data_IF_633435297851
#
_entry.id   IF_633435297851
#
_cell.length_a   1.000
_cell.length_b   1.000
_cell.length_c   1.000
_cell.angle_alpha   90.00
_cell.angle_beta   90.00
_cell.angle_gamma   90.00
#
_symmetry.space_group_name_H-M   'P 1'
#
loop_
_entity.id
_entity.type
_entity.pdbx_description
1 polymer ?
#
# COMPACT_ATOMS: atom_id res chain seq x y z
N UNK A 1 39.76 -18.21 68.70
CA UNK A 1 38.46 -18.08 68.63
C UNK A 1 38.39 -17.60 67.44
N UNK A 2 38.07 -17.70 66.33
CA UNK A 2 37.02 -18.92 65.72
C UNK A 2 36.75 -18.28 64.54
N UNK A 3 37.74 -18.99 63.29
CA UNK A 3 37.66 -18.39 61.95
C UNK A 3 36.69 -19.46 61.13
N UNK A 4 35.48 -19.92 61.88
CA UNK A 4 34.58 -20.53 61.44
C UNK A 4 32.92 -19.80 61.68
N UNK A 5 33.25 -18.67 62.34
CA UNK A 5 32.04 -17.73 62.46
C UNK A 5 31.77 -16.68 61.09
N UNK A 6 32.88 -16.56 60.38
CA UNK A 6 33.27 -15.62 58.95
C UNK A 6 32.65 -16.03 58.11
N UNK A 7 32.41 -17.56 57.59
CA UNK A 7 32.07 -17.95 56.58
C UNK A 7 30.34 -18.54 56.43
N UNK A 8 29.96 -18.25 57.42
CA UNK A 8 28.09 -18.67 57.60
C UNK A 8 27.81 -17.20 56.65
N UNK A 9 28.12 -16.00 57.04
CA UNK A 9 27.39 -14.99 56.89
C UNK A 9 27.57 -14.38 55.30
N UNK A 10 27.87 -14.55 54.23
CA UNK A 10 27.96 -14.32 52.80
C UNK A 10 27.12 -15.58 52.06
N UNK A 11 27.11 -16.68 52.52
CA UNK A 11 26.03 -17.45 52.28
C UNK A 11 24.34 -16.69 51.61
N UNK A 12 23.94 -16.08 52.58
CA UNK A 12 22.50 -15.53 52.75
C UNK A 12 21.72 -14.60 51.47
N UNK A 13 23.17 -13.71 50.70
CA UNK A 13 22.74 -12.76 50.23
C UNK A 13 22.54 -12.99 48.65
N UNK A 14 22.45 -13.91 48.26
CA UNK A 14 22.65 -14.16 46.58
C UNK A 14 21.08 -14.51 46.48
N UNK A 15 20.06 -14.84 46.96
CA UNK A 15 18.71 -15.56 46.09
C UNK A 15 17.72 -14.54 46.20
N UNK A 16 17.49 -12.95 45.98
CA UNK A 16 16.58 -12.24 45.47
C UNK A 16 16.89 -11.30 44.40
N UNK A 17 17.32 -11.45 43.26
CA UNK A 17 17.43 -11.01 42.22
C UNK A 17 16.45 -11.99 41.43
N UNK A 18 14.81 -11.22 41.77
CA UNK A 18 13.76 -11.23 41.06
C UNK A 18 13.82 -10.75 39.71
N UNK A 19 14.51 -11.33 38.63
CA UNK A 19 14.45 -10.31 37.78
C UNK A 19 13.12 -10.08 36.83
N UNK A 20 12.65 -9.11 37.30
CA UNK A 20 11.55 -8.62 36.84
C UNK A 20 11.79 -8.23 35.30
N UNK A 21 11.25 -9.63 34.38
CA UNK A 21 11.23 -9.35 32.61
C UNK A 21 10.11 -8.63 33.12
N UNK A 22 10.45 -7.73 31.90
CA UNK A 22 9.25 -6.87 31.85
C UNK A 22 8.13 -7.74 30.68
N UNK A 23 7.02 -7.88 30.77
CA UNK A 23 6.37 -8.46 30.05
C UNK A 23 6.55 -8.44 28.28
N UNK A 24 7.03 -9.51 27.82
CA UNK A 24 7.38 -9.68 26.42
C UNK A 24 6.45 -8.43 25.68
N UNK A 25 6.48 -7.63 25.40
CA UNK A 25 5.66 -6.31 24.24
C UNK A 25 5.35 -7.34 22.93
N UNK A 26 4.19 -7.88 22.30
CA UNK A 26 3.78 -8.41 21.28
C UNK A 26 5.41 -7.86 20.30
N UNK A 27 5.86 -8.41 19.74
CA UNK A 27 6.84 -8.09 18.52
C UNK A 27 5.81 -6.79 17.37
N UNK A 28 6.55 -5.87 17.08
CA UNK A 28 5.85 -5.38 16.09
C UNK A 28 5.69 -6.10 14.87
N UNK A 29 4.39 -5.46 14.11
CA UNK A 29 4.50 -6.02 12.82
C UNK A 29 5.49 -5.79 11.84
N UNK A 30 5.39 -6.56 11.27
CA UNK A 30 6.73 -6.56 9.65
C UNK A 30 6.62 -7.31 8.71
N UNK A 31 7.04 -6.42 7.80
CA UNK A 31 7.35 -7.63 6.80
C UNK A 31 8.67 -7.93 6.00
N UNK A 32 9.43 -8.30 6.85
CA UNK A 32 11.06 -8.81 6.81
C UNK A 32 11.37 -9.74 6.30
N UNK A 33 10.18 -11.00 6.76
CA UNK A 33 10.32 -12.22 6.48
C UNK A 33 10.14 -12.53 5.14
N UNK A 34 9.11 -11.39 4.54
CA UNK A 34 8.74 -11.96 3.11
C UNK A 34 9.49 -10.68 2.60
N UNK A 35 10.44 -9.94 2.80
CA UNK A 35 10.92 -8.84 2.09
C UNK A 35 12.47 -9.50 2.06
N UNK A 36 12.48 -10.97 2.61
CA UNK A 36 14.30 -11.11 2.51
C UNK A 36 15.32 -11.43 1.37
N UNK A 37 16.16 -10.77 1.49
CA UNK A 37 17.20 -10.73 0.34
C UNK A 37 16.10 -9.62 -1.16
N UNK A 38 14.94 -9.18 -0.80
CA UNK A 38 14.87 -8.12 -1.66
C UNK A 38 14.95 -6.53 -1.76
N UNK A 39 15.92 -6.05 -2.62
CA UNK A 39 16.29 -4.55 -2.54
C UNK A 39 15.66 -3.97 -3.86
N UNK A 40 14.61 -4.42 -4.82
CA UNK A 40 13.88 -4.19 -5.51
C UNK A 40 12.42 -4.44 -5.40
N UNK A 41 11.02 -3.71 -5.56
CA UNK A 41 10.08 -4.08 -5.39
C UNK A 41 9.12 -3.49 -6.37
N UNK A 42 8.46 -4.23 -6.92
CA UNK A 42 7.80 -4.26 -8.45
C UNK A 42 6.58 -4.58 -8.57
N UNK A 43 5.31 -3.90 -7.86
CA UNK A 43 4.51 -4.06 -8.31
C UNK A 43 3.45 -3.68 -9.10
N UNK A 44 2.06 -4.12 -9.56
CA UNK A 44 0.74 -3.65 -9.80
C UNK A 44 -0.50 -3.80 -9.67
N UNK A 45 -0.87 -2.76 -9.23
CA UNK A 45 -2.23 -3.12 -7.78
C UNK A 45 -3.40 -2.47 -9.32
N UNK A 46 -3.86 -3.85 -9.84
CA UNK A 46 -4.93 -3.72 -10.67
C UNK A 46 -6.24 -3.52 -10.20
N UNK A 47 -7.24 -2.39 -10.25
CA UNK A 47 -8.18 -1.73 -9.34
C UNK A 47 -9.90 -2.41 -10.61
N UNK A 48 -10.70 -3.11 -9.90
CA UNK A 48 -11.94 -2.98 -10.23
C UNK A 48 -12.27 -2.60 -9.24
N UNK A 49 -13.07 -1.53 -8.81
CA UNK A 49 -14.21 -1.36 -7.76
C UNK A 49 -15.37 -0.38 -8.42
N UNK A 50 -16.70 -0.63 -7.97
CA UNK A 50 -17.51 0.59 -8.09
C UNK A 50 -18.05 1.49 -7.29
N UNK A 51 -17.42 1.12 -6.22
CA UNK A 51 -17.31 2.08 -4.91
C UNK A 51 -16.71 3.18 -4.78
N UNK A 52 -16.57 4.57 -4.71
CA UNK A 52 -15.82 5.46 -4.48
C UNK A 52 -14.97 5.79 -3.51
N UNK A 53 -15.66 5.52 -2.19
CA UNK A 53 -15.22 5.14 -0.44
C UNK A 53 -14.01 3.89 -0.67
N UNK A 54 -14.51 2.92 -1.26
CA UNK A 54 -13.77 1.90 -0.92
C UNK A 54 -12.55 2.15 -2.24
N UNK A 55 -12.45 2.69 -3.06
CA UNK A 55 -11.41 2.79 -3.67
C UNK A 55 -10.21 4.14 -3.68
N UNK A 56 -11.06 5.16 -2.70
CA UNK A 56 -10.09 5.85 -1.90
C UNK A 56 -9.55 5.24 -0.81
N UNK A 57 -9.91 4.08 -0.06
CA UNK A 57 -9.44 3.26 1.00
C UNK A 57 -8.31 2.75 0.12
N UNK A 58 -8.46 2.30 -0.37
CA UNK A 58 -7.46 1.22 -1.39
C UNK A 58 -6.23 1.83 -1.86
N UNK A 59 -6.48 3.27 -2.31
CA UNK A 59 -5.15 4.26 -2.86
C UNK A 59 -4.47 3.98 -1.65
N UNK A 60 -4.79 4.58 -0.09
CA UNK A 60 -4.44 4.94 0.98
C UNK A 60 -3.68 3.81 1.43
N UNK A 61 -4.36 2.66 1.39
CA UNK A 61 -3.49 1.37 1.67
C UNK A 61 -2.20 1.72 0.57
N UNK A 62 -2.53 1.53 -0.96
CA UNK A 62 -1.17 1.62 -1.74
C UNK A 62 0.36 2.82 -0.87
N UNK A 63 -0.73 3.85 -0.56
CA UNK A 63 0.56 5.05 -0.10
C UNK A 63 1.14 4.20 1.00
N UNK A 64 0.50 3.86 1.93
CA UNK A 64 0.95 3.14 3.00
C UNK A 64 1.79 1.99 2.70
N UNK A 65 1.78 0.88 1.38
CA UNK A 65 2.79 0.08 0.61
C UNK A 65 3.61 0.89 0.40
N UNK A 66 3.76 1.92 0.11
CA UNK A 66 4.81 2.29 -0.53
C UNK A 66 5.90 2.99 0.37
N UNK A 67 5.06 3.63 0.97
CA UNK A 67 6.19 4.24 2.49
C UNK A 67 6.62 3.16 2.98
N UNK A 68 6.05 1.68 3.48
CA UNK A 68 5.97 0.82 4.56
C UNK A 68 7.65 0.10 3.34
N UNK A 69 7.36 -0.10 2.24
CA UNK A 69 8.84 -0.81 1.07
C UNK A 69 10.12 0.53 1.53
N UNK A 70 9.90 1.79 1.48
CA UNK A 70 10.53 2.78 1.78
C UNK A 70 11.37 2.23 3.35
N UNK A 71 10.77 2.44 3.73
CA UNK A 71 11.14 2.57 5.00
C UNK A 71 12.11 1.34 5.82
N UNK A 72 11.98 0.20 4.76
CA UNK A 72 12.43 -0.98 4.72
C UNK A 72 14.01 -1.42 3.81
N UNK A 73 13.85 -0.18 3.13
CA UNK A 73 15.36 0.34 2.01
C UNK A 73 15.03 -0.82 0.44
N UNK A 74 13.58 -0.77 0.53
CA UNK A 74 13.29 -1.61 -0.70
C UNK A 74 12.99 -0.05 -1.87
N UNK A 75 13.86 -0.44 -3.07
CA UNK A 75 13.40 0.63 -3.92
C UNK A 75 12.12 0.31 -4.79
N UNK A 76 10.97 0.92 -4.98
CA UNK A 76 9.67 1.06 -5.54
C UNK A 76 9.38 1.03 -6.89
N UNK A 77 9.12 -0.08 -7.60
CA UNK A 77 8.34 0.35 -8.55
C UNK A 77 6.76 0.06 -8.89
N UNK A 78 6.05 0.88 -8.39
CA UNK A 78 4.94 0.30 -8.53
C UNK A 78 3.79 1.47 -9.62
N UNK A 79 2.98 0.39 -10.29
CA UNK A 79 2.11 0.95 -10.84
C UNK A 79 0.36 0.68 -10.32
N UNK A 80 -0.75 1.78 -10.59
CA UNK A 80 -2.00 1.16 -10.48
C UNK A 80 -2.56 1.43 -11.61
N UNK A 81 -3.20 0.36 -11.54
CA UNK A 81 -4.07 0.06 -13.29
C UNK A 81 -5.03 -0.26 -13.05
N UNK A 82 -6.09 0.76 -13.08
CA UNK A 82 -7.66 1.29 -13.17
C UNK A 82 -8.71 0.70 -14.29
N UNK A 83 -9.24 0.02 -13.93
CA UNK A 83 -9.84 -0.52 -14.77
C UNK A 83 -11.78 -0.73 -14.65
N UNK A 84 -12.57 -1.52 -15.11
CA UNK A 84 -13.90 -1.35 -15.12
C UNK A 84 -14.78 -0.07 -14.41
N UNK A 85 -15.37 0.03 -13.77
CA UNK A 85 -16.54 1.04 -13.17
C UNK A 85 -15.53 2.20 -12.69
N UNK A 86 -14.21 1.76 -11.66
CA UNK A 86 -13.39 2.72 -11.24
C UNK A 86 -12.80 3.76 -12.00
N UNK A 87 -12.92 3.25 -13.37
CA UNK A 87 -12.77 4.96 -14.87
C UNK A 87 -13.37 5.94 -14.40
N UNK A 88 -14.70 5.56 -14.09
CA UNK A 88 -15.58 7.08 -13.97
C UNK A 88 -15.29 7.81 -12.89
N UNK A 89 -14.33 7.19 -12.04
CA UNK A 89 -13.96 8.24 -10.28
C UNK A 89 -12.71 8.79 -10.74
N UNK A 90 -12.08 8.74 -11.94
CA UNK A 90 -10.79 9.43 -12.26
C UNK A 90 -10.95 10.71 -13.12
N UNK A 91 -12.23 11.07 -13.52
CA UNK A 91 -12.43 11.86 -14.86
C UNK A 91 -12.65 13.17 -14.10
N UNK A 92 -12.81 14.31 -14.98
CA UNK A 92 -13.11 15.13 -14.46
C UNK A 92 -14.87 15.02 -14.90
N UNK A 93 -15.30 14.81 -15.75
CA UNK A 93 -16.86 14.33 -15.64
C UNK A 93 -17.46 13.44 -14.25
N UNK A 94 -18.54 14.24 -13.69
CA UNK A 94 -19.19 13.78 -12.50
C UNK A 94 -20.43 13.58 -12.73
N UNK A 95 -21.19 13.49 -14.47
CA UNK A 95 -22.20 13.62 -14.76
C UNK A 95 -22.34 11.79 -14.49
N UNK A 96 -23.62 11.25 -13.82
CA UNK A 96 -23.77 9.92 -13.49
C UNK A 96 -23.23 9.63 -11.92
N UNK A 97 -21.91 9.92 -11.74
CA UNK A 97 -21.56 9.95 -10.21
C UNK A 97 -22.77 10.67 -9.22
N UNK A 98 -24.19 9.68 -8.60
CA UNK A 98 -24.47 10.11 -7.35
C UNK A 98 -23.73 11.48 -6.28
N UNK A 99 -25.05 12.55 -5.98
CA UNK A 99 -24.13 13.72 -5.44
C UNK A 99 -23.90 13.32 -3.67
N UNK A 100 -24.14 12.11 -3.61
CA UNK A 100 -23.80 11.40 -2.08
C UNK A 100 -22.07 10.99 -2.00
N UNK A 101 -22.03 10.29 -3.62
CA UNK A 101 -20.53 10.26 -3.81
C UNK A 101 -19.74 10.80 -4.06
N UNK A 102 -19.79 12.16 -4.67
CA UNK A 102 -19.03 12.60 -5.15
C UNK A 102 -17.62 13.57 -4.37
N UNK A 103 -18.02 13.23 -3.14
CA UNK A 103 -17.24 13.74 -1.70
C UNK A 103 -16.00 12.47 -1.29
N UNK A 104 -16.38 11.55 -1.98
CA UNK A 104 -15.57 10.38 -2.31
C UNK A 104 -14.95 10.34 -3.50
N UNK A 105 -15.40 11.09 -4.22
CA UNK A 105 -14.79 10.64 -5.61
C UNK A 105 -13.12 12.03 -5.58
N UNK A 106 -13.73 12.91 -5.01
CA UNK A 106 -12.87 14.28 -4.50
C UNK A 106 -11.38 13.30 -3.93
N UNK A 107 -11.74 12.40 -2.87
CA UNK A 107 -10.98 11.97 -2.08
C UNK A 107 -9.77 11.15 -2.89
N UNK A 108 -10.57 10.46 -4.16
CA UNK A 108 -10.03 9.56 -4.58
C UNK A 108 -8.92 10.13 -5.83
N UNK A 109 -9.22 11.54 -6.31
CA UNK A 109 -8.73 12.17 -7.06
C UNK A 109 -7.65 12.44 -6.06
N UNK A 110 -7.56 13.16 -4.62
CA UNK A 110 -6.48 14.12 -4.46
C UNK A 110 -5.47 12.63 -3.77
N UNK A 111 -5.82 11.37 -3.60
CA UNK A 111 -5.20 10.28 -3.15
C UNK A 111 -4.22 9.90 -4.65
N UNK A 112 -4.62 9.68 -5.83
CA UNK A 112 -4.16 9.90 -7.07
C UNK A 112 -2.85 10.66 -7.17
N UNK A 113 -3.44 12.02 -6.74
CA UNK A 113 -2.41 13.04 -6.89
C UNK A 113 -1.15 13.33 -6.05
N UNK A 114 -1.75 12.50 -5.25
CA UNK A 114 -0.39 11.98 -4.12
C UNK A 114 0.47 11.05 -3.98
N UNK A 115 -0.64 9.86 -4.94
CA UNK A 115 0.67 8.43 -4.95
C UNK A 115 1.45 8.98 -6.57
N UNK A 116 0.69 9.74 -7.33
CA UNK A 116 1.67 10.60 -8.43
C UNK A 116 3.17 11.56 -8.04
N UNK A 117 2.92 12.30 -7.26
CA UNK A 117 3.43 12.82 -6.01
C UNK A 117 4.79 11.71 -5.71
N UNK A 118 4.43 10.56 -5.33
CA UNK A 118 5.56 9.54 -5.34
C UNK A 118 6.21 8.88 -6.31
N UNK A 119 5.68 9.29 -7.69
CA UNK A 119 6.46 8.44 -8.25
C UNK A 119 5.73 6.94 -8.53
N UNK A 120 4.84 6.81 -8.16
CA UNK A 120 3.77 6.06 -8.93
C UNK A 120 2.95 6.76 -10.10
N UNK A 121 3.15 5.04 -11.22
CA UNK A 121 2.75 5.12 -12.28
C UNK A 121 0.96 4.86 -12.21
N UNK A 122 0.19 5.97 -12.93
CA UNK A 122 -1.42 5.75 -12.75
C UNK A 122 -1.84 5.36 -14.30
N UNK A 123 -2.49 4.29 -14.48
CA UNK A 123 -3.06 4.47 -15.45
C UNK A 123 -4.93 4.25 -15.50
N UNK A 124 -5.21 4.37 -16.72
CA UNK A 124 -6.93 4.09 -16.82
C UNK A 124 -7.32 3.54 -18.15
N UNK A 125 -7.76 2.71 -18.32
CA UNK A 125 -8.43 1.18 -18.85
C UNK A 125 -8.96 2.25 -20.29
N UNK A 126 -8.48 2.79 -21.32
CA UNK A 126 -9.34 3.40 -22.11
C UNK A 126 -10.64 2.06 -22.91
N UNK A 127 -10.69 0.68 -22.71
CA UNK A 127 -11.69 0.02 -22.90
C UNK A 127 -12.45 0.07 -21.75
N UNK A 128 -12.44 0.37 -20.88
CA UNK A 128 -13.35 0.58 -19.96
C UNK A 128 -14.04 2.40 -19.63
N UNK A 129 -12.97 3.17 -20.18
CA UNK A 129 -13.64 4.98 -20.26
C UNK A 129 -14.70 4.71 -21.44
N UNK A 130 -14.15 3.95 -22.99
CA UNK A 130 -15.49 3.93 -24.13
C UNK A 130 -16.55 2.74 -23.75
N UNK A 131 -16.66 1.47 -22.58
CA UNK A 131 -17.74 0.98 -22.20
C UNK A 131 -18.53 1.94 -21.61
N UNK A 132 -17.84 2.99 -21.06
CA UNK A 132 -18.94 3.96 -20.22
C UNK A 132 -18.97 5.31 -20.56
N UNK A 133 -18.66 5.71 -22.28
CA UNK A 133 -19.15 6.74 -22.99
C UNK A 133 -18.29 7.97 -22.31
N UNK A 134 -16.47 7.54 -21.55
CA UNK A 134 -15.99 8.86 -20.89
C UNK A 134 -15.18 8.83 -22.22
N UNK A 135 -14.31 10.27 -22.00
CA UNK A 135 -13.40 10.64 -23.47
C UNK A 135 -11.94 10.55 -22.60
N UNK A 136 -11.16 10.23 -22.98
CA UNK A 136 -10.06 10.03 -22.36
C UNK A 136 -9.24 11.31 -22.21
N UNK A 137 -10.17 12.09 -22.87
CA UNK A 137 -9.31 14.14 -22.26
C UNK A 137 -10.07 14.30 -21.02
N UNK A 138 -10.73 13.89 -20.32
CA UNK A 138 -11.54 13.85 -18.94
C UNK A 138 -10.94 13.16 -18.30
N UNK A 139 -9.82 12.01 -18.57
CA UNK A 139 -9.05 12.02 -17.48
C UNK A 139 -8.63 12.86 -16.47
N UNK A 140 -8.29 12.74 -15.08
CA UNK A 140 -7.56 13.81 -14.77
C UNK A 140 -5.91 13.58 -14.79
N UNK A 141 -5.11 14.75 -14.95
CA UNK A 141 -3.81 14.76 -15.30
C UNK A 141 -3.04 13.92 -14.99
N UNK A 142 -3.31 13.84 -13.34
CA UNK A 142 -2.42 12.52 -13.08
C UNK A 142 -2.30 10.85 -13.34
N UNK A 143 -3.53 10.82 -13.95
CA UNK A 143 -3.45 9.55 -14.48
C UNK A 143 -3.43 9.71 -16.15
N UNK A 144 -3.07 8.48 -16.26
CA UNK A 144 -2.73 8.21 -17.84
C UNK A 144 -3.70 7.21 -18.50
N UNK A 145 -4.72 7.66 -19.47
CA UNK A 145 -5.44 6.51 -20.18
C UNK A 145 -4.26 5.82 -20.90
N UNK A 146 -4.67 4.57 -20.88
CA UNK A 146 -3.95 3.58 -22.17
C UNK A 146 -4.93 2.50 -22.34
N UNK A 147 -4.24 2.19 -24.14
CA UNK A 147 -5.37 1.39 -24.76
C UNK A 147 -6.31 0.22 -24.18
N UNK A 148 -5.69 -0.57 -23.03
CA UNK A 148 -6.36 -1.55 -22.56
C UNK A 148 -5.73 -2.24 -21.13
N UNK A 149 -5.94 -1.69 -19.92
CA UNK A 149 -5.55 -1.83 -18.71
C UNK A 149 -5.26 -3.31 -18.70
N UNK A 150 -5.73 -4.42 -19.37
CA UNK A 150 -5.32 -5.64 -19.25
C UNK A 150 -3.91 -5.94 -20.12
N UNK A 151 -3.64 -5.37 -21.24
CA UNK A 151 -2.40 -5.38 -21.82
C UNK A 151 -1.36 -4.76 -21.07
N UNK A 152 -1.51 -3.44 -20.47
CA UNK A 152 -0.42 -3.25 -19.70
C UNK A 152 -0.25 -3.52 -18.65
N UNK A 153 -1.15 -4.46 -17.50
CA UNK A 153 -0.51 -5.16 -16.51
C UNK A 153 0.37 -6.63 -17.28
N UNK A 154 -0.56 -7.12 -18.60
CA UNK A 154 0.67 -8.13 -19.14
C UNK A 154 1.64 -8.01 -19.35
N UNK A 155 2.38 -6.37 -20.28
CA UNK A 155 3.77 -6.06 -20.18
C UNK A 155 4.30 -6.15 -19.16
N UNK A 156 3.33 -5.30 -18.12
CA UNK A 156 4.33 -5.12 -16.87
C UNK A 156 4.93 -5.93 -16.45
N UNK A 157 4.22 -7.54 -16.00
CA UNK A 157 4.44 -8.58 -15.52
C UNK A 157 5.39 -9.44 -16.70
N UNK A 158 5.17 -9.40 -17.79
CA UNK A 158 6.28 -9.63 -18.46
C UNK A 158 7.99 -9.14 -18.05
N UNK A 159 8.07 -7.89 -17.48
CA UNK A 159 9.11 -7.06 -16.78
C UNK A 159 9.28 -7.39 -15.56
N UNK A 160 8.71 -8.36 -14.96
CA UNK A 160 8.89 -8.73 -13.41
C UNK A 160 8.07 -8.34 -12.46
N UNK A 161 7.30 -7.29 -12.80
CA UNK A 161 6.27 -6.77 -11.85
C UNK A 161 5.02 -8.09 -11.46
N UNK A 162 5.22 -8.01 -9.80
CA UNK A 162 3.81 -9.07 -9.54
C UNK A 162 2.55 -8.03 -9.40
N UNK A 163 1.25 -8.91 -10.09
CA UNK A 163 0.26 -8.51 -9.86
C UNK A 163 -0.41 -8.65 -8.16
N UNK A 164 -1.32 -7.70 -7.94
CA UNK A 164 -1.80 -7.36 -6.24
C UNK A 164 -3.18 -6.81 -7.28
N UNK A 165 -4.45 -7.90 -7.20
CA UNK A 165 -5.60 -7.44 -7.30
C UNK A 165 -6.11 -6.84 -6.73
N UNK A 166 -7.38 -5.86 -6.77
CA UNK A 166 -7.80 -4.92 -5.47
C UNK A 166 -9.58 -5.23 -6.29
N UNK A 167 -10.18 -5.89 -5.51
CA UNK A 167 -11.84 -6.35 -6.36
C UNK A 167 -12.74 -5.19 -5.28
#
# INVERSE_FOLDING_TARGET
MNNLVRILLISAALLLANTYAPPAGAAPLGDAAALRGQHDAKGIFMIDLNNPGKLAHALKVIEKTDTGLAKQNVKRHLVVVIIGPAVAFVTKDRRGIPYMEQPAVAQVQAALGKLGAMGVRLEACGVALKGMDLAPDDVISTVHPVGNGYISAIGYQAQGYQLVPIY
#
